data_IF_855540253016
#
_entry.id   IF_855540253016
#
_cell.length_a   1.000
_cell.length_b   1.000
_cell.length_c   1.000
_cell.angle_alpha   90.00
_cell.angle_beta   90.00
_cell.angle_gamma   90.00
#
_symmetry.space_group_name_H-M   'P 1'
#
loop_
_entity.id
_entity.type
_entity.pdbx_description
1 polymer ?
#
# COMPACT_ATOMS: atom_id res chain seq x y z
N UNK A 1 -7.49 26.81 -43.73
CA UNK A 1 -6.10 26.61 -42.91
C UNK A 1 -6.24 25.86 -42.09
N UNK A 2 -5.59 24.79 -42.07
CA UNK A 2 -5.85 23.91 -41.27
C UNK A 2 -4.66 23.34 -41.11
N UNK A 3 -3.36 23.31 -40.18
CA UNK A 3 -2.05 22.92 -40.38
C UNK A 3 -1.75 21.82 -40.05
N UNK A 4 -1.02 21.09 -41.30
CA UNK A 4 -0.07 19.73 -40.67
C UNK A 4 1.44 20.36 -40.32
N UNK A 5 1.90 20.33 -39.25
CA UNK A 5 2.85 20.43 -38.97
C UNK A 5 3.86 18.45 -38.61
N UNK A 6 4.25 18.61 -39.38
CA UNK A 6 5.06 17.04 -39.71
C UNK A 6 6.12 17.49 -38.13
N UNK A 7 6.32 16.19 -37.29
CA UNK A 7 7.50 15.92 -36.62
C UNK A 7 8.27 15.23 -37.27
N UNK A 8 9.85 16.05 -36.85
CA UNK A 8 10.88 15.50 -37.49
C UNK A 8 11.61 14.19 -36.79
N UNK A 9 11.67 13.09 -37.62
CA UNK A 9 12.31 11.89 -37.42
C UNK A 9 13.43 12.45 -37.34
N UNK A 10 14.67 12.50 -36.36
CA UNK A 10 16.17 12.23 -36.08
C UNK A 10 16.74 11.36 -35.67
N UNK A 11 16.62 10.65 -36.81
CA UNK A 11 17.76 9.21 -36.84
C UNK A 11 19.15 10.11 -36.48
N UNK A 12 20.30 9.55 -35.78
CA UNK A 12 21.15 10.08 -35.60
C UNK A 12 22.26 9.47 -35.16
N UNK A 13 23.06 8.51 -35.46
CA UNK A 13 24.17 6.96 -35.47
C UNK A 13 25.35 7.26 -34.47
N UNK A 14 25.48 5.85 -34.05
CA UNK A 14 26.37 5.29 -33.01
C UNK A 14 27.56 6.31 -33.16
N UNK A 15 28.32 6.59 -32.10
CA UNK A 15 29.92 6.30 -32.02
C UNK A 15 30.00 6.56 -30.32
N UNK A 16 30.62 5.74 -29.53
CA UNK A 16 31.69 5.42 -28.59
C UNK A 16 32.51 6.15 -28.57
N UNK A 17 33.07 6.64 -27.71
CA UNK A 17 34.09 6.46 -26.53
C UNK A 17 34.62 7.86 -25.53
N UNK A 18 34.87 6.96 -24.13
CA UNK A 18 36.31 7.44 -23.46
C UNK A 18 35.25 9.28 -22.58
N UNK A 19 35.04 9.28 -21.54
CA UNK A 19 36.68 9.39 -20.02
C UNK A 19 35.76 9.57 -18.56
N UNK A 20 36.17 9.21 -17.94
CA UNK A 20 36.40 9.48 -16.05
C UNK A 20 36.24 11.10 -16.52
N UNK A 21 34.77 11.62 -15.24
CA UNK A 21 34.67 12.80 -15.35
C UNK A 21 33.25 12.84 -14.23
N UNK A 22 33.88 13.11 -12.84
CA UNK A 22 32.74 13.28 -11.45
C UNK A 22 31.92 14.71 -12.04
N UNK A 23 30.77 14.44 -12.05
CA UNK A 23 29.97 15.72 -11.12
C UNK A 23 28.60 15.11 -10.75
N UNK A 24 28.06 15.94 -10.28
CA UNK A 24 26.68 15.64 -9.21
C UNK A 24 25.77 15.94 -9.95
N UNK A 25 24.69 15.27 -10.18
CA UNK A 25 23.66 15.45 -10.62
C UNK A 25 22.31 14.43 -9.91
N UNK A 26 21.06 14.82 -9.10
CA UNK A 26 20.16 14.61 -8.89
C UNK A 26 19.62 13.27 -8.62
N UNK A 27 20.07 12.74 -7.83
CA UNK A 27 18.61 11.48 -7.12
C UNK A 27 17.54 12.17 -7.47
N UNK A 28 17.19 11.32 -8.31
CA UNK A 28 16.10 11.18 -9.36
C UNK A 28 15.07 9.94 -8.23
N UNK A 29 14.23 10.46 -7.74
CA UNK A 29 13.39 9.49 -6.73
C UNK A 29 12.85 8.59 -7.63
N UNK A 30 13.81 7.81 -7.51
CA UNK A 30 13.46 6.19 -7.96
C UNK A 30 12.19 5.61 -7.13
N UNK A 31 10.61 5.79 -8.53
CA UNK A 31 9.67 4.92 -7.37
C UNK A 31 10.38 3.76 -6.43
N UNK A 32 9.76 4.30 -5.51
CA UNK A 32 10.47 2.94 -4.59
C UNK A 32 9.05 1.53 -5.04
N UNK A 33 10.05 1.00 -5.61
CA UNK A 33 9.83 -0.40 -5.54
C UNK A 33 9.49 -1.46 -4.75
N UNK A 34 7.75 -0.86 -4.48
CA UNK A 34 6.95 -1.79 -3.67
C UNK A 34 7.48 -3.39 -3.58
N UNK A 35 8.08 -3.41 -2.30
CA UNK A 35 8.92 -4.74 -2.40
C UNK A 35 7.58 -5.43 -2.03
N UNK A 36 7.25 -6.42 -2.88
CA UNK A 36 6.71 -7.98 -2.61
C UNK A 36 6.75 -8.60 -1.15
N UNK A 37 5.72 -7.93 -0.38
CA UNK A 37 6.22 -8.78 1.12
C UNK A 37 5.45 -10.22 0.91
N UNK A 38 5.70 -10.92 1.65
CA UNK A 38 5.15 -12.54 1.90
C UNK A 38 4.32 -11.88 3.12
N UNK A 39 2.92 -12.22 3.06
CA UNK A 39 2.05 -11.73 3.55
C UNK A 39 1.87 -13.24 4.08
N UNK A 40 1.35 -13.03 5.21
CA UNK A 40 0.83 -14.51 6.40
C UNK A 40 -0.47 -14.18 6.19
N UNK A 41 -1.25 -15.92 6.25
CA UNK A 41 -2.78 -16.21 6.09
C UNK A 41 -3.20 -16.19 7.47
N UNK A 42 -2.59 -16.48 8.62
CA UNK A 42 -3.42 -16.72 10.11
C UNK A 42 -2.35 -15.27 10.77
N UNK A 43 -3.65 -14.52 11.52
CA UNK A 43 -3.70 -14.32 12.76
C UNK A 43 -3.67 -14.61 13.89
N UNK A 44 -2.60 -14.41 14.79
CA UNK A 44 -2.38 -14.99 16.02
C UNK A 44 -3.80 -13.69 17.28
N UNK A 45 -4.65 -14.69 17.68
CA UNK A 45 -5.39 -13.82 18.57
C UNK A 45 -4.98 -12.74 19.43
N UNK A 46 -3.59 -13.12 20.07
CA UNK A 46 -2.62 -12.04 20.85
C UNK A 46 -2.08 -11.06 20.10
N UNK A 47 -1.82 -11.35 19.43
CA UNK A 47 -1.49 -10.18 17.89
C UNK A 47 -2.71 -9.19 17.79
N UNK A 48 -3.74 -10.28 17.00
CA UNK A 48 -4.91 -9.67 16.63
C UNK A 48 -5.11 -8.44 17.67
N UNK A 49 -5.64 -8.39 19.03
CA UNK A 49 -5.75 -7.57 20.29
C UNK A 49 -5.15 -6.77 20.62
N UNK A 50 -3.89 -7.36 20.53
CA UNK A 50 -2.81 -6.01 20.65
C UNK A 50 -2.73 -5.10 19.36
N UNK A 51 -3.01 -5.68 18.48
CA UNK A 51 -2.76 -4.14 17.22
C UNK A 51 -4.49 -3.62 17.31
N UNK A 52 -5.54 -4.08 17.56
CA UNK A 52 -6.47 -3.35 18.29
C UNK A 52 -6.42 -2.01 19.13
N UNK A 53 -6.35 -2.34 19.96
CA UNK A 53 -5.65 -1.29 21.55
C UNK A 53 -4.86 -0.13 21.38
N UNK A 54 -3.93 -0.40 20.14
CA UNK A 54 -3.26 0.45 19.21
C UNK A 54 -3.96 1.54 18.66
N UNK A 55 -4.97 1.08 17.92
CA UNK A 55 -5.38 1.96 16.87
C UNK A 55 -6.78 2.78 17.54
N UNK A 56 -7.00 3.99 17.52
CA UNK A 56 -8.05 4.73 17.54
C UNK A 56 -9.34 4.25 16.59
N UNK A 57 -9.14 3.77 15.21
CA UNK A 57 -9.95 3.56 14.46
C UNK A 57 -9.36 2.33 13.53
N UNK A 58 -9.91 1.67 13.72
CA UNK A 58 -9.70 0.16 13.08
C UNK A 58 -10.25 -0.19 12.02
N UNK A 59 -9.44 -0.27 11.05
CA UNK A 59 -9.98 -0.78 9.26
C UNK A 59 -9.50 -2.04 8.84
N UNK A 60 -9.57 -2.41 8.17
CA UNK A 60 -9.77 -3.79 7.41
C UNK A 60 -7.73 -3.58 6.77
N UNK A 61 -7.61 -2.62 6.18
CA UNK A 61 -6.41 -2.00 5.80
C UNK A 61 -5.21 -1.89 6.88
N UNK A 62 -5.48 -1.20 7.66
CA UNK A 62 -4.42 -0.81 9.02
C UNK A 62 -3.94 -1.77 9.51
N UNK A 63 -5.19 -2.76 9.73
CA UNK A 63 -4.96 -4.19 10.65
C UNK A 63 -4.32 -5.20 9.92
N UNK A 64 -4.28 -5.07 8.08
CA UNK A 64 -3.37 -6.26 7.36
C UNK A 64 -2.07 -5.50 7.56
N UNK A 65 -1.81 -4.21 7.67
CA UNK A 65 -0.44 -3.57 6.83
C UNK A 65 0.44 -3.97 8.29
N UNK A 66 -0.71 -3.82 9.69
CA UNK A 66 0.21 -4.15 10.86
C UNK A 66 0.80 -4.84 11.25
N UNK A 67 -0.13 -6.44 10.60
CA UNK A 67 0.47 -8.00 10.73
C UNK A 67 0.88 -8.33 9.59
N UNK A 68 0.82 -7.90 8.94
CA UNK A 68 1.74 -8.33 7.85
C UNK A 68 0.70 -9.49 7.39
N UNK A 69 -0.31 -9.18 6.93
CA UNK A 69 -1.65 -10.63 6.83
C UNK A 69 -2.18 -10.23 5.32
N UNK A 70 -3.06 -10.90 5.20
CA UNK A 70 -3.76 -10.89 3.34
C UNK A 70 -5.14 -10.09 4.32
N UNK A 71 -5.09 -9.15 3.32
CA UNK A 71 -6.49 -8.44 3.26
C UNK A 71 -7.95 -9.05 3.81
N UNK A 72 -8.09 -10.44 3.16
CA UNK A 72 -9.09 -10.92 3.53
C UNK A 72 -9.06 -11.84 4.72
N UNK A 73 -8.13 -11.90 5.29
CA UNK A 73 -7.60 -12.08 6.53
C UNK A 73 -8.42 -11.39 7.59
N UNK A 74 -7.62 -10.19 7.38
CA UNK A 74 -8.32 -9.35 8.32
C UNK A 74 -9.76 -8.91 8.48
N UNK A 75 -9.92 -8.46 7.37
CA UNK A 75 -11.89 -8.76 6.89
C UNK A 75 -12.22 -9.40 7.68
N UNK A 76 -11.97 -11.06 7.62
CA UNK A 76 -12.50 -12.00 8.04
C UNK A 76 -13.16 -11.83 9.59
N UNK A 77 -11.32 -11.72 10.47
CA UNK A 77 -11.25 -11.34 11.87
C UNK A 77 -11.78 -10.50 11.96
N UNK A 78 -11.89 -9.13 11.60
CA UNK A 78 -13.01 -8.36 11.90
C UNK A 78 -14.77 -8.24 12.23
N UNK A 79 -14.77 -9.20 11.04
CA UNK A 79 -16.31 -9.64 11.16
C UNK A 79 -16.53 -10.47 12.15
N UNK A 80 -15.28 -11.37 12.64
CA UNK A 80 -15.63 -12.65 13.35
C UNK A 80 -15.88 -11.25 14.71
N UNK A 81 -14.96 -10.88 14.61
CA UNK A 81 -14.74 -9.74 16.27
C UNK A 81 -16.15 -8.89 16.41
N UNK A 82 -16.78 -8.48 15.29
CA UNK A 82 -18.09 -8.31 15.11
C UNK A 82 -19.27 -8.73 16.31
N UNK A 83 -19.21 -10.00 14.78
CA UNK A 83 -19.95 -11.13 15.67
C UNK A 83 -20.04 -11.16 17.33
N UNK A 84 -18.77 -11.31 17.64
CA UNK A 84 -18.74 -11.63 19.17
C UNK A 84 -19.16 -10.14 19.92
N UNK A 85 -19.37 -9.33 18.99
CA UNK A 85 -19.64 -7.55 19.99
C UNK A 85 -18.34 -7.26 20.82
N UNK A 86 -17.17 -7.31 20.59
CA UNK A 86 -15.81 -7.12 20.94
C UNK A 86 -15.57 -5.63 20.23
N UNK A 87 -16.44 -5.22 18.56
CA UNK A 87 -15.73 -4.69 18.01
C UNK A 87 -17.19 -3.74 17.57
N UNK A 88 -17.89 -2.70 17.39
CA UNK A 88 -18.64 -2.14 16.71
C UNK A 88 -18.42 -1.13 15.25
N UNK A 89 -19.37 -1.47 14.20
CA UNK A 89 -18.63 -0.24 12.63
C UNK A 89 -19.59 1.00 13.44
N UNK A 90 -18.92 1.88 13.50
CA UNK A 90 -18.79 3.13 13.17
C UNK A 90 -19.24 4.29 12.32
N UNK A 91 -19.04 3.30 11.22
CA UNK A 91 -19.05 3.99 9.88
C UNK A 91 -18.17 3.54 8.49
N UNK A 92 -18.68 4.40 7.23
CA UNK A 92 -17.90 3.93 6.15
C UNK A 92 -18.98 3.21 5.33
N UNK A 93 -18.38 2.82 4.09
CA UNK A 93 -19.06 2.02 2.88
C UNK A 93 -18.45 0.55 2.92
N UNK A 94 -19.34 0.26 1.90
CA UNK A 94 -18.94 -1.38 1.37
C UNK A 94 -17.68 -1.54 1.01
N UNK A 95 -16.47 -2.14 1.46
CA UNK A 95 -15.43 -2.81 1.87
C UNK A 95 -14.50 -1.83 2.61
N UNK A 96 -15.21 -0.57 3.19
CA UNK A 96 -14.13 0.45 3.65
C UNK A 96 -15.12 0.77 4.74
N UNK A 97 -15.16 -0.32 6.04
CA UNK A 97 -15.75 -0.29 6.93
C UNK A 97 -14.56 0.13 8.18
N UNK A 98 -15.23 1.26 9.12
CA UNK A 98 -14.02 1.48 10.01
C UNK A 98 -15.16 1.27 11.42
N UNK A 99 -14.25 0.29 12.25
CA UNK A 99 -14.79 0.05 13.59
C UNK A 99 -13.99 0.46 14.99
N UNK A 100 -14.50 0.35 16.07
CA UNK A 100 -14.09 1.16 17.07
C UNK A 100 -14.63 -0.25 18.16
N UNK A 101 -13.41 -0.41 19.03
CA UNK A 101 -13.50 -1.24 20.47
C UNK A 101 -14.49 -0.37 21.06
N UNK A 102 -15.37 -1.72 21.13
CA UNK A 102 -16.60 -1.33 22.60
C UNK A 102 -15.73 -1.23 24.04
N UNK A 103 -16.06 -0.28 24.55
CA UNK A 103 -15.25 -0.08 25.66
C UNK A 103 -15.93 -1.27 26.78
#
# INVERSE_FOLDING_TARGET
>A
MGGNKKKPTQSGASKSQDAKGNKKDEVKKAPKVQQKQKLSVIIEDSQGMKALNSMKAITVHSLARNLGVKISVANNYLKNLENKNIIKNVGGYSGHKIYEKIK
#
